data_IF_085513246822
#
_entry.id   IF_085513246822
#
_cell.length_a   1.000
_cell.length_b   1.000
_cell.length_c   1.000
_cell.angle_alpha   90.00
_cell.angle_beta   90.00
_cell.angle_gamma   90.00
#
_symmetry.space_group_name_H-M   'P 1'
#
loop_
_entity.id
_entity.type
_entity.pdbx_description
1 polymer ?
#
# COMPACT_ATOMS: atom_id res chain seq x y z
N UNK A 1 20.47 9.85 -5.50
CA UNK A 1 19.57 8.67 -5.46
C UNK A 1 18.92 8.61 -3.91
N UNK A 2 17.74 8.57 -3.74
CA UNK A 2 17.24 8.66 -2.39
C UNK A 2 17.89 7.53 -1.43
N UNK A 3 17.84 8.14 0.01
CA UNK A 3 17.98 6.87 1.12
C UNK A 3 17.22 6.83 1.75
N UNK A 4 16.42 5.50 2.49
CA UNK A 4 15.53 5.29 3.14
C UNK A 4 15.80 6.72 4.57
N UNK A 5 16.51 6.86 4.95
CA UNK A 5 16.27 8.11 5.72
C UNK A 5 15.85 9.57 5.45
N UNK A 6 15.66 9.49 3.81
CA UNK A 6 15.17 10.56 3.13
C UNK A 6 13.50 10.43 3.16
N UNK A 7 13.13 9.03 3.03
CA UNK A 7 11.90 8.60 3.03
C UNK A 7 11.34 9.17 4.24
N UNK A 8 12.02 8.49 5.13
CA UNK A 8 11.60 8.65 6.71
C UNK A 8 11.25 10.37 6.87
N UNK A 9 12.13 11.20 6.74
CA UNK A 9 12.35 12.52 7.36
C UNK A 9 10.97 12.97 6.07
N UNK A 10 10.87 12.59 4.71
CA UNK A 10 9.43 13.10 4.03
C UNK A 10 7.95 12.63 5.44
N UNK A 11 8.22 11.81 5.73
CA UNK A 11 6.93 11.01 6.11
C UNK A 11 6.90 11.73 7.47
N UNK A 12 7.53 11.84 8.34
CA UNK A 12 7.62 12.76 9.54
C UNK A 12 7.47 14.16 9.64
N UNK A 13 7.47 14.53 8.44
CA UNK A 13 6.71 16.11 8.12
C UNK A 13 5.14 15.71 7.89
N UNK A 14 4.58 14.96 7.98
CA UNK A 14 3.14 14.48 7.75
C UNK A 14 2.34 14.10 9.09
N UNK A 15 0.95 14.30 9.18
CA UNK A 15 0.16 13.84 10.52
C UNK A 15 -0.49 12.62 9.81
N UNK A 16 -0.37 11.67 9.97
CA UNK A 16 -1.31 10.04 9.59
C UNK A 16 -2.07 9.61 10.57
N UNK A 17 -2.57 10.16 11.47
CA UNK A 17 -3.61 10.16 13.07
C UNK A 17 -5.01 9.53 12.06
N UNK A 18 -5.15 8.32 11.85
CA UNK A 18 -6.30 7.64 11.54
C UNK A 18 -7.41 8.01 12.34
N UNK A 19 -7.60 8.58 13.18
CA UNK A 19 -8.40 9.42 14.36
C UNK A 19 -9.03 10.87 14.18
N UNK A 20 -7.91 11.30 13.32
CA UNK A 20 -8.17 12.58 12.75
C UNK A 20 -9.02 12.78 11.44
N UNK A 21 -7.95 11.92 10.11
CA UNK A 21 -8.42 12.08 8.88
C UNK A 21 -9.53 11.00 8.79
N UNK A 22 -9.64 10.00 9.52
CA UNK A 22 -10.86 8.85 9.68
C UNK A 22 -10.60 7.99 8.23
N UNK A 23 -9.55 8.03 7.54
CA UNK A 23 -9.27 6.87 6.36
C UNK A 23 -9.11 5.79 6.67
N UNK A 24 -10.15 5.07 6.49
CA UNK A 24 -9.94 3.63 6.71
C UNK A 24 -9.62 2.96 5.44
N UNK A 25 -9.39 3.91 4.15
CA UNK A 25 -8.45 3.13 2.83
C UNK A 25 -7.61 3.74 2.72
N UNK A 26 -6.70 4.11 4.04
CA UNK A 26 -5.11 4.52 3.77
C UNK A 26 -4.28 3.84 2.88
N UNK A 27 -4.47 2.52 3.26
CA UNK A 27 -3.74 1.42 2.42
C UNK A 27 -5.07 0.37 2.25
N UNK A 28 -4.52 -0.57 1.05
CA UNK A 28 -5.40 -1.71 0.30
C UNK A 28 -4.84 -2.41 -0.09
N UNK A 29 -5.50 -3.98 -0.37
CA UNK A 29 -5.31 -4.94 -0.81
C UNK A 29 -3.81 -5.32 -1.83
N UNK A 30 -4.11 -4.14 -2.91
CA UNK A 30 -3.18 -4.59 -4.21
C UNK A 30 -1.59 -3.55 -3.23
N UNK A 31 -2.06 -2.93 -2.52
CA UNK A 31 -0.73 -2.44 -2.26
C UNK A 31 0.31 -3.27 -1.50
N UNK A 32 0.86 -3.91 -2.58
CA UNK A 32 2.12 -4.91 -2.06
C UNK A 32 3.14 -4.25 -2.98
N UNK A 33 4.65 -4.74 -2.45
CA UNK A 33 5.70 -4.11 -2.59
C UNK A 33 5.58 -3.81 -4.32
N UNK A 34 5.45 -5.44 -5.22
CA UNK A 34 6.15 -5.54 -6.37
C UNK A 34 4.97 -4.85 -7.26
N UNK A 35 3.43 -4.43 -7.02
CA UNK A 35 2.07 -3.81 -7.19
C UNK A 35 3.04 -2.27 -7.51
N UNK A 36 2.71 -1.52 -5.99
CA UNK A 36 3.64 -0.45 -6.31
C UNK A 36 4.35 0.26 -6.94
N UNK A 37 5.26 -0.83 -7.35
CA UNK A 37 6.99 -0.75 -7.57
C UNK A 37 6.86 -0.37 -9.25
N UNK A 38 5.75 -1.57 -9.80
CA UNK A 38 5.24 -1.09 -11.32
C UNK A 38 4.61 0.10 -11.67
N UNK A 39 3.50 0.33 -10.17
CA UNK A 39 2.25 1.30 -10.76
C UNK A 39 3.65 2.39 -10.57
N UNK A 40 4.48 2.77 -9.85
CA UNK A 40 5.20 3.96 -9.59
C UNK A 40 6.47 4.17 -11.08
N UNK A 41 6.44 3.20 -11.32
CA UNK A 41 7.49 2.99 -12.84
C UNK A 41 6.40 3.78 -13.91
N UNK A 42 5.21 3.13 -14.02
CA UNK A 42 4.25 3.39 -14.88
C UNK A 42 3.98 4.96 -14.67
N UNK A 43 3.94 5.42 -13.51
CA UNK A 43 3.22 7.02 -13.10
C UNK A 43 4.58 8.00 -13.50
N UNK A 44 5.92 7.16 -13.40
CA UNK A 44 7.05 8.14 -13.63
C UNK A 44 6.92 8.37 -15.40
N UNK A 45 6.83 7.07 -16.02
CA UNK A 45 7.13 6.97 -18.05
C UNK A 45 5.81 8.07 -18.30
N UNK A 46 4.91 7.74 -17.75
CA UNK A 46 4.00 8.79 -18.02
C UNK A 46 3.80 9.96 -17.91
N UNK A 47 4.59 10.52 -16.57
CA UNK A 47 5.14 12.10 -16.28
C UNK A 47 6.03 12.91 -17.20
N UNK A 48 6.95 11.59 -17.42
CA UNK A 48 8.02 12.16 -18.22
C UNK A 48 7.71 12.41 -19.54
N UNK A 49 6.49 11.63 -20.56
CA UNK A 49 5.88 11.77 -21.75
C UNK A 49 4.96 13.23 -21.76
N UNK A 50 4.37 13.69 -20.87
CA UNK A 50 3.17 14.60 -20.54
C UNK A 50 3.58 16.13 -19.65
N UNK A 51 4.75 15.82 -19.13
CA UNK A 51 5.06 17.01 -18.30
C UNK A 51 4.08 17.81 -17.68
N UNK A 52 4.13 17.46 -16.39
CA UNK A 52 3.21 17.85 -15.45
C UNK A 52 1.79 17.83 -15.37
N UNK A 53 1.24 17.27 -16.57
CA UNK A 53 -0.20 16.87 -16.54
C UNK A 53 -1.17 15.90 -15.00
N UNK A 54 -2.19 16.51 -14.83
CA UNK A 54 -3.12 15.75 -14.07
C UNK A 54 -3.88 14.33 -15.10
N UNK A 55 -3.65 13.50 -14.29
CA UNK A 55 -3.77 11.81 -14.48
C UNK A 55 -5.00 11.37 -13.63
N UNK A 56 -5.43 10.18 -14.33
CA UNK A 56 -6.48 9.43 -13.94
C UNK A 56 -5.78 8.08 -13.36
N UNK A 57 -6.67 7.31 -12.70
CA UNK A 57 -5.71 5.67 -13.16
C UNK A 57 -5.93 4.98 -14.55
N UNK A 58 -6.86 5.42 -15.02
CA UNK A 58 -7.33 5.08 -16.18
C UNK A 58 -6.39 5.72 -17.70
N UNK A 59 -5.75 6.66 -17.30
CA UNK A 59 -4.75 7.21 -18.67
C UNK A 59 -3.49 6.26 -17.59
N UNK A 60 -3.09 6.46 -17.07
CA UNK A 60 -1.99 5.45 -16.54
C UNK A 60 -1.99 3.73 -16.92
N UNK A 61 -3.05 3.24 -17.21
CA UNK A 61 -2.86 2.02 -17.51
C UNK A 61 -2.97 2.04 -18.67
N UNK A 62 -3.85 3.09 -19.37
CA UNK A 62 -3.60 2.79 -21.37
C UNK A 62 -2.72 3.64 -21.90
N UNK A 63 -1.13 3.66 -21.19
CA UNK A 63 -0.32 4.21 -21.35
C UNK A 63 0.49 2.80 -22.09
N UNK A 64 1.04 3.14 -23.46
CA UNK A 64 1.54 2.15 -24.21
C UNK A 64 2.90 1.90 -23.23
N UNK A 65 3.36 2.20 -22.44
CA UNK A 65 4.42 1.43 -22.02
C UNK A 65 3.78 0.81 -20.25
N UNK A 66 2.63 0.42 -19.83
CA UNK A 66 1.92 0.18 -18.91
C UNK A 66 1.34 -1.35 -19.82
N UNK A 67 0.62 -0.85 -20.96
CA UNK A 67 0.64 -1.79 -22.16
C UNK A 67 1.31 -3.19 -22.05
N UNK A 68 2.78 -2.54 -22.83
CA UNK A 68 3.89 -3.84 -22.18
C UNK A 68 4.49 -3.99 -21.07
N UNK A 69 4.50 -3.54 -19.81
CA UNK A 69 5.26 -4.22 -19.21
C UNK A 69 4.29 -4.67 -18.03
N UNK A 70 2.93 -4.45 -18.23
CA UNK A 70 1.51 -5.12 -17.45
C UNK A 70 1.11 -6.27 -17.96
N UNK A 71 1.14 -6.46 -19.11
CA UNK A 71 0.25 -7.18 -20.00
C UNK A 71 0.77 -8.62 -19.22
N UNK A 72 1.84 -9.07 -19.10
CA UNK A 72 2.66 -10.37 -18.59
C UNK A 72 2.18 -10.39 -17.66
N UNK A 73 1.89 -9.69 -16.41
CA UNK A 73 1.46 -10.18 -14.94
C UNK A 73 0.22 -10.42 -14.99
N UNK A 74 -0.62 -9.80 -16.23
CA UNK A 74 -2.24 -10.38 -16.41
C UNK A 74 -2.83 -11.03 -16.97
N UNK A 75 -2.02 -12.11 -17.90
CA UNK A 75 -2.60 -12.75 -19.27
C UNK A 75 -2.67 -13.90 -18.67
N UNK A 76 -2.95 -14.10 -17.51
CA UNK A 76 -3.59 -15.29 -16.69
C UNK A 76 -5.13 -15.32 -17.22
N UNK A 77 -5.18 -16.35 -18.34
CA UNK A 77 -6.90 -16.22 -18.93
C UNK A 77 -7.89 -16.19 -17.73
N UNK A 78 -8.19 -15.41 -17.38
CA UNK A 78 -9.72 -15.15 -16.30
C UNK A 78 -10.83 -14.94 -17.45
N UNK A 79 -11.50 -16.20 -17.19
CA UNK A 79 -13.03 -16.33 -18.19
C UNK A 79 -14.03 -15.93 -18.01
N UNK A 80 -13.53 -14.53 -17.37
CA UNK A 80 -14.63 -13.37 -17.05
C UNK A 80 -14.05 -11.98 -17.66
N UNK A 81 -14.36 -11.49 -18.69
CA UNK A 81 -14.04 -10.09 -19.31
C UNK A 81 -14.52 -8.54 -18.29
N UNK A 82 -15.39 -9.28 -17.35
CA UNK A 82 -15.77 -8.36 -16.40
C UNK A 82 -15.01 -8.62 -14.95
N UNK A 83 -14.72 -9.52 -14.61
CA UNK A 83 -13.63 -9.24 -13.85
C UNK A 83 -12.35 -9.46 -13.67
N UNK A 84 -12.12 -9.22 -14.79
CA UNK A 84 -10.75 -8.54 -15.08
C UNK A 84 -10.59 -7.43 -15.11
N UNK A 85 -11.56 -6.43 -15.63
CA UNK A 85 -11.35 -4.97 -15.62
C UNK A 85 -11.66 -4.07 -14.14
N UNK A 86 -12.63 -5.41 -12.98
CA UNK A 86 -12.55 -4.60 -11.70
C UNK A 86 -11.19 -4.51 -11.26
N UNK A 87 -10.50 -6.07 -11.19
CA UNK A 87 -9.18 -6.20 -10.96
C UNK A 87 -8.49 -5.59 -11.11
N UNK A 88 -8.27 -4.96 -12.58
CA UNK A 88 -7.43 -4.02 -13.28
C UNK A 88 -7.26 -2.41 -12.27
N UNK A 89 -8.95 -1.90 -12.43
CA UNK A 89 -9.15 -0.69 -11.90
C UNK A 89 -8.61 -0.66 -10.11
N UNK A 90 -8.53 -1.96 -9.46
CA UNK A 90 -7.89 -1.53 -8.17
C UNK A 90 -6.37 -1.88 -8.36
N UNK A 91 -6.47 -2.62 -9.07
CA UNK A 91 -4.76 -2.57 -9.34
C UNK A 91 -3.38 -1.22 -9.47
N UNK A 92 -4.51 -0.36 -10.53
CA UNK A 92 -3.32 0.91 -10.39
C UNK A 92 -4.14 1.79 -9.39
N UNK A 93 -5.37 1.72 -9.01
CA UNK A 93 -6.28 2.53 -8.25
C UNK A 93 -6.08 2.68 -6.85
N UNK A 94 -5.79 1.30 -6.17
CA UNK A 94 -5.17 1.08 -4.91
C UNK A 94 -3.82 1.43 -4.45
N UNK A 95 -2.76 1.50 -5.32
CA UNK A 95 -1.41 1.97 -5.38
C UNK A 95 -1.32 3.80 -5.19
N UNK A 96 -2.20 4.10 -6.38
CA UNK A 96 -2.55 5.25 -6.80
C UNK A 96 -3.16 5.87 -5.58
N UNK A 97 -3.72 5.78 -4.54
CA UNK A 97 -4.72 6.36 -3.36
C UNK A 97 -3.54 6.13 -2.52
N UNK A 98 -2.98 4.77 -2.32
CA UNK A 98 -1.60 5.24 -1.27
C UNK A 98 -0.66 6.26 -1.55
N UNK A 99 -0.22 6.68 -2.60
CA UNK A 99 0.94 7.27 -3.11
C UNK A 99 0.46 8.81 -2.84
N UNK A 100 -1.16 9.17 -3.02
CA UNK A 100 -1.89 10.40 -2.52
C UNK A 100 -2.13 10.00 -0.79
N UNK A 101 -2.19 9.37 -0.63
CA UNK A 101 -2.32 9.34 1.35
C UNK A 101 -0.87 9.84 1.34
N UNK A 102 -0.16 8.79 1.08
CA UNK A 102 1.20 9.05 1.74
C UNK A 102 2.20 11.11 1.27
N UNK A 103 0.96 11.59 0.33
CA UNK A 103 1.64 12.81 -0.67
C UNK A 103 2.68 12.93 -0.60
N UNK A 104 3.07 11.88 -1.64
CA UNK A 104 3.79 11.65 -2.88
C UNK A 104 3.00 12.38 -4.42
N UNK A 105 1.80 11.50 -4.05
CA UNK A 105 0.64 12.46 -5.30
C UNK A 105 0.06 13.62 -4.25
N UNK A 106 -0.80 14.34 -5.07
CA UNK A 106 -1.84 15.09 -4.75
C UNK A 106 -2.78 14.08 -5.36
N UNK A 107 -4.47 14.16 -5.06
CA UNK A 107 -5.32 14.26 -5.09
C UNK A 107 -6.74 14.86 -5.48
N UNK A 108 -7.24 14.99 -6.30
CA UNK A 108 -8.69 15.99 -6.13
C UNK A 108 -9.69 15.23 -6.90
N UNK A 109 -10.63 15.09 -6.53
CA UNK A 109 -12.21 13.97 -6.66
C UNK A 109 -12.67 15.23 -7.39
N UNK A 110 -12.94 14.74 -9.17
CA UNK A 110 -14.22 15.45 -9.66
C UNK A 110 -14.86 14.70 -10.21
N UNK A 111 -16.31 14.78 -9.85
CA UNK A 111 -17.46 14.04 -9.99
C UNK A 111 -17.02 12.27 -8.88
N UNK A 112 -17.20 11.73 -10.11
CA UNK A 112 -16.42 10.18 -9.79
C UNK A 112 -15.37 9.39 -10.08
N UNK A 113 -14.80 10.64 -10.45
CA UNK A 113 -13.07 10.44 -11.28
C UNK A 113 -12.17 10.89 -10.30
N UNK A 114 -11.53 10.20 -9.47
CA UNK A 114 -10.04 10.95 -9.19
C UNK A 114 -8.97 11.23 -9.82
N UNK A 115 -8.12 12.37 -9.71
CA UNK A 115 -7.15 12.82 -10.47
C UNK A 115 -5.92 13.37 -9.77
N UNK A 116 -5.07 13.00 -10.01
CA UNK A 116 -3.82 12.61 -9.62
C UNK A 116 -2.85 13.73 -9.97
N UNK A 117 -1.77 14.42 -9.17
CA UNK A 117 -0.45 15.53 -10.28
C UNK A 117 0.61 14.50 -8.97
N UNK A 118 1.79 14.54 -9.80
CA UNK A 118 3.02 14.26 -8.91
C UNK A 118 3.55 15.65 -8.08
N UNK A 119 3.50 15.23 -6.91
CA UNK A 119 4.20 16.13 -5.46
C UNK A 119 5.71 15.91 -5.55
N UNK A 120 6.24 15.02 -5.50
CA UNK A 120 7.62 14.00 -5.54
C UNK A 120 8.19 13.27 -6.44
N UNK A 121 8.59 13.49 -7.38
CA UNK A 121 9.28 12.52 -8.09
C UNK A 121 10.11 11.65 -8.06
N UNK A 122 10.99 12.79 -7.12
CA UNK A 122 12.23 11.73 -5.94
C UNK A 122 11.95 10.24 -5.42
N UNK A 123 10.78 10.62 -5.03
CA UNK A 123 10.28 9.55 -3.91
C UNK A 123 9.52 8.93 -4.84
N UNK A 124 8.53 9.04 -5.87
CA UNK A 124 8.72 7.92 -6.84
C UNK A 124 9.27 7.21 -7.20
N UNK A 125 10.32 7.45 -7.83
CA UNK A 125 11.79 7.30 -8.43
C UNK A 125 12.68 6.20 -7.14
N UNK A 126 12.41 6.57 -6.36
CA UNK A 126 13.53 5.87 -4.89
C UNK A 126 12.26 4.37 -4.89
N UNK A 127 10.99 4.17 -5.33
CA UNK A 127 10.10 3.22 -5.14
C UNK A 127 9.95 2.14 -6.31
N UNK A 128 10.27 2.90 -7.43
CA UNK A 128 10.18 2.12 -8.80
C UNK A 128 11.17 1.81 -9.53
N UNK A 129 12.15 1.98 -8.52
CA UNK A 129 13.98 1.34 -8.81
C UNK A 129 14.08 0.05 -8.53
N UNK A 130 12.84 -0.65 -7.41
CA UNK A 130 13.18 -2.32 -7.28
C UNK A 130 12.29 -2.56 -6.28
N UNK A 131 11.93 -3.76 -6.08
CA UNK A 131 10.79 -4.29 -4.60
C UNK A 131 11.11 -4.02 -3.83
N UNK A 132 12.28 -4.01 -3.30
CA UNK A 132 13.01 -3.58 -2.15
C UNK A 132 12.49 -2.08 -1.29
N UNK A 133 13.00 -1.23 -2.38
CA UNK A 133 12.62 0.23 -1.94
C UNK A 133 11.20 0.68 -1.78
N UNK A 134 9.86 -0.28 -2.71
CA UNK A 134 8.90 -0.26 -2.81
C UNK A 134 8.36 -0.93 -1.01
N UNK A 135 9.10 -2.07 -0.85
CA UNK A 135 9.10 -2.62 0.51
C UNK A 135 9.50 -1.98 1.71
N UNK A 136 10.70 -1.49 1.50
CA UNK A 136 11.24 0.05 2.60
C UNK A 136 10.37 0.87 2.86
N UNK A 137 9.44 1.53 1.31
CA UNK A 137 8.66 2.70 1.30
C UNK A 137 6.94 1.96 2.33
N UNK A 138 6.57 0.86 2.08
CA UNK A 138 5.94 0.38 2.79
C UNK A 138 5.39 0.53 4.19
N UNK A 139 6.75 -0.03 4.72
CA UNK A 139 7.04 -0.45 6.03
C UNK A 139 7.31 1.15 7.00
N UNK A 140 7.69 2.03 6.43
CA UNK A 140 8.33 3.34 6.78
C UNK A 140 6.88 3.89 6.84
N UNK A 141 5.92 3.67 5.54
CA UNK A 141 4.86 4.01 5.95
C UNK A 141 3.71 3.91 6.65
N UNK A 142 3.42 2.61 6.96
CA UNK A 142 2.31 2.37 7.80
C UNK A 142 3.00 2.17 9.23
N UNK A 143 4.74 2.17 9.52
CA UNK A 143 4.84 2.42 11.16
C UNK A 143 4.57 3.70 10.98
N UNK A 144 5.05 4.99 10.61
CA UNK A 144 4.70 6.24 10.50
C UNK A 144 3.24 6.23 10.98
N UNK A 145 1.98 5.69 10.09
CA UNK A 145 0.34 5.95 10.29
C UNK A 145 0.59 5.27 11.52
N UNK A 146 0.53 3.96 11.75
CA UNK A 146 0.06 3.33 13.13
C UNK A 146 0.88 3.75 14.71
N UNK A 147 2.04 4.86 14.57
CA UNK A 147 2.65 5.68 15.53
C UNK A 147 1.74 6.92 15.55
N UNK A 148 1.40 7.74 14.49
CA UNK A 148 0.43 8.67 14.90
C UNK A 148 -0.74 8.55 15.24
N UNK A 149 -1.34 7.56 14.83
CA UNK A 149 -3.10 6.40 15.40
C UNK A 149 -2.63 5.91 16.75
N UNK A 150 -1.89 5.92 17.15
CA UNK A 150 -1.07 5.57 18.57
C UNK A 150 -1.87 4.13 19.03
N UNK A 151 -1.77 3.39 18.16
CA UNK A 151 -2.05 1.87 17.97
C UNK A 151 -0.41 1.18 17.68
N UNK A 152 0.44 1.44 17.36
CA UNK A 152 1.80 0.84 17.68
C UNK A 152 2.50 0.08 18.63
N UNK A 153 1.84 0.69 19.75
CA UNK A 153 2.15 -0.48 21.17
C UNK A 153 1.48 -1.93 20.82
N UNK A 154 0.42 -2.06 19.94
CA UNK A 154 -0.12 -2.79 19.70
C UNK A 154 1.09 -3.88 19.15
N UNK A 155 1.24 -3.67 17.80
CA UNK A 155 2.49 -4.05 17.25
C UNK A 155 3.22 -4.77 17.25
N UNK A 156 4.21 -3.33 18.59
CA UNK A 156 5.41 -3.92 19.48
C UNK A 156 4.93 -5.41 19.96
N UNK A 157 4.04 -5.28 20.67
CA UNK A 157 3.43 -6.21 22.08
C UNK A 157 3.71 -7.66 21.32
N UNK A 158 2.96 -7.57 20.02
CA UNK A 158 3.06 -9.01 19.05
C UNK A 158 4.95 -9.62 18.94
N UNK A 159 5.70 -8.28 18.51
CA UNK A 159 6.51 -8.71 17.94
C UNK A 159 7.53 -9.12 18.78
N UNK A 160 7.24 -8.66 20.16
CA UNK A 160 8.36 -9.10 21.43
C UNK A 160 7.72 -10.41 22.14
N UNK A 161 6.41 -10.98 21.41
CA UNK A 161 5.89 -12.30 22.24
C UNK A 161 5.58 -13.49 21.00
N UNK A 162 4.98 -12.95 20.15
CA UNK A 162 5.13 -14.01 18.50
C UNK A 162 4.40 -15.40 18.93
N UNK A 163 3.28 -15.51 20.22
CA UNK A 163 2.17 -16.18 20.43
C UNK A 163 1.65 -16.29 19.37
N UNK A 164 0.32 -17.55 19.54
CA UNK A 164 -0.46 -17.18 18.96
C UNK A 164 -1.60 -16.29 19.36
N UNK A 165 -1.83 -16.30 20.28
CA UNK A 165 -2.93 -15.38 21.65
C UNK A 165 -2.17 -13.88 21.36
N UNK A 166 -1.01 -13.39 21.03
CA UNK A 166 -0.26 -12.15 20.86
C UNK A 166 -1.01 -12.11 19.22
N UNK A 167 -1.15 -12.67 18.62
CA UNK A 167 -1.56 -12.54 17.32
C UNK A 167 -3.10 -12.20 17.48
N UNK A 168 -3.64 -13.14 17.71
CA UNK A 168 -4.99 -12.55 18.06
C UNK A 168 -5.13 -11.13 18.81
N UNK A 169 -4.64 -11.29 19.43
CA UNK A 169 -4.91 -9.91 20.86
C UNK A 169 -4.86 -8.74 19.73
N UNK A 170 -3.41 -8.84 18.58
CA UNK A 170 -3.01 -7.46 17.90
C UNK A 170 -4.02 -7.18 16.56
N UNK A 171 -4.60 -8.64 16.30
CA UNK A 171 -5.83 -8.88 14.94
C UNK A 171 -7.05 -8.17 15.35
N UNK A 172 -7.34 -8.36 16.73
CA UNK A 172 -8.65 -7.60 17.22
C UNK A 172 -8.61 -6.49 17.89
N UNK A 173 -7.55 -6.12 18.12
CA UNK A 173 -7.40 -4.50 18.43
C UNK A 173 -7.04 -3.81 17.24
N UNK A 174 -6.36 -3.92 16.38
CA UNK A 174 -6.61 -3.59 14.95
C UNK A 174 -7.92 -3.33 14.31
N UNK A 175 -8.82 -4.51 14.33
CA UNK A 175 -10.08 -4.61 14.08
C UNK A 175 -10.73 -3.63 14.93
N UNK A 176 -10.70 -3.70 15.90
CA UNK A 176 -11.80 -2.59 17.06
C UNK A 176 -11.07 -0.94 16.67
N UNK A 177 -9.99 -0.88 16.49
CA UNK A 177 -9.55 0.59 16.56
C UNK A 177 -9.83 0.93 14.80
N UNK A 178 -9.73 0.13 13.83
CA UNK A 178 -10.55 0.46 12.42
C UNK A 178 -11.86 0.79 12.72
N UNK A 179 -12.50 0.38 12.76
CA UNK A 179 -14.03 -0.23 13.16
C UNK A 179 -14.28 0.88 13.81
N UNK A 180 -14.34 1.12 14.76
CA UNK A 180 -14.05 2.90 15.83
C UNK A 180 -13.74 4.13 15.25
N UNK A 181 -12.79 4.21 14.25
CA UNK A 181 -12.07 5.57 13.94
C UNK A 181 -12.52 5.53 12.36
N UNK A 182 -13.28 4.74 11.22
CA UNK A 182 -13.18 4.83 10.53
C UNK A 182 -14.27 4.34 9.83
N UNK A 183 -14.85 5.10 8.38
CA UNK A 183 -15.57 4.16 8.11
C UNK A 183 -16.31 2.69 7.67
N UNK A 184 -15.07 2.26 8.03
CA UNK A 184 -14.86 1.16 7.47
C UNK A 184 -15.72 -0.01 8.73
N UNK A 185 -17.13 -0.52 8.24
CA UNK A 185 -18.04 -1.15 9.08
C UNK A 185 -17.76 -2.81 9.26
N UNK A 186 -16.46 -3.40 8.73
CA UNK A 186 -16.53 -4.86 8.12
C UNK A 186 -15.01 -5.62 8.98
N UNK A 187 -15.40 -6.40 9.53
CA UNK A 187 -13.97 -6.99 9.72
C UNK A 187 -13.59 -8.12 8.54
N UNK A 188 -14.06 -8.27 7.62
CA UNK A 188 -13.46 -8.77 6.33
C UNK A 188 -12.61 -7.67 5.85
N UNK A 189 -13.02 -6.85 5.48
CA UNK A 189 -11.79 -5.54 4.86
C UNK A 189 -11.33 -5.38 6.24
N UNK A 190 -11.44 -4.85 6.68
CA UNK A 190 -9.92 -4.87 7.66
C UNK A 190 -9.31 -5.92 7.96
N UNK A 191 -9.44 -7.49 7.91
CA UNK A 191 -8.57 -8.45 7.76
C UNK A 191 -7.87 -8.40 6.92
N UNK A 192 -8.21 -7.87 5.66
CA UNK A 192 -7.40 -8.09 4.07
C UNK A 192 -6.74 -6.37 4.10
N UNK A 193 -6.88 -5.80 4.72
CA UNK A 193 -5.52 -4.40 4.62
C UNK A 193 -4.74 -4.70 6.55
N UNK A 194 -5.19 -5.49 7.30
CA UNK A 194 -4.14 -5.98 7.85
C UNK A 194 -3.02 -6.64 7.72
N UNK A 195 -3.16 -7.23 6.72
CA UNK A 195 -2.24 -8.30 6.41
C UNK A 195 -1.18 -8.11 5.34
N UNK A 196 -1.34 -6.39 4.97
CA UNK A 196 -0.85 -5.46 3.72
C UNK A 196 -0.31 -4.43 4.79
N UNK A 197 -0.51 -4.46 5.79
CA UNK A 197 0.59 -3.63 7.15
C UNK A 197 0.97 -4.38 8.11
N UNK A 198 0.34 -5.61 8.33
CA UNK A 198 1.84 -6.33 9.49
C UNK A 198 2.42 -7.27 8.55
N UNK A 199 2.53 -7.59 7.22
CA UNK A 199 3.94 -8.24 6.51
C UNK A 199 4.70 -7.51 6.73
N UNK A 200 4.73 -6.15 5.45
CA UNK A 200 6.50 -5.44 5.32
C UNK A 200 7.04 -5.37 6.71
N UNK A 201 6.15 -4.79 8.19
CA UNK A 201 6.62 -4.19 9.30
C UNK A 201 7.52 -5.66 9.77
N UNK A 202 6.98 -6.70 9.73
CA UNK A 202 7.18 -8.03 10.38
C UNK A 202 8.66 -8.27 8.91
N UNK A 203 7.94 -8.02 8.11
CA UNK A 203 9.63 -8.52 7.13
C UNK A 203 10.83 -7.41 7.52
N UNK A 204 10.68 -6.66 7.78
CA UNK A 204 12.18 -5.52 7.94
C UNK A 204 12.28 -5.82 9.26
N UNK A 205 11.45 -6.39 10.31
CA UNK A 205 11.80 -6.75 11.89
C UNK A 205 12.59 -7.88 11.92
N UNK A 206 12.31 -8.47 10.80
CA UNK A 206 12.71 -10.26 10.49
C UNK A 206 12.05 -11.13 11.95
N UNK A 207 10.83 -10.60 11.87
CA UNK A 207 9.51 -11.34 12.75
C UNK A 207 8.69 -12.12 11.93
N UNK A 208 7.91 -12.55 12.88
CA UNK A 208 6.62 -13.53 12.02
C UNK A 208 5.50 -13.02 11.75
N UNK A 209 4.84 -12.89 10.73
CA UNK A 209 3.63 -12.22 10.21
C UNK A 209 2.56 -13.27 9.64
N UNK A 210 1.62 -13.16 9.01
CA UNK A 210 0.55 -13.75 9.11
C UNK A 210 0.80 -14.46 7.27
N UNK A 211 -0.30 -16.15 7.03
CA UNK A 211 -0.15 -16.79 6.58
C UNK A 211 -1.14 -17.14 5.57
N UNK A 212 -1.43 -15.83 4.96
CA UNK A 212 -2.37 -15.73 4.06
C UNK A 212 -2.00 -14.83 2.38
N UNK A 213 -1.16 -14.61 2.10
CA UNK A 213 -1.30 -14.31 1.05
C UNK A 213 0.56 -14.92 0.45
N UNK A 214 0.13 -15.14 -1.01
CA UNK A 214 0.98 -15.95 -1.91
C UNK A 214 2.22 -14.40 -2.42
N UNK A 215 2.71 -13.57 -1.71
CA UNK A 215 3.57 -12.56 -2.21
C UNK A 215 4.64 -13.07 -2.87
N UNK A 216 4.90 -12.71 -3.87
CA UNK A 216 6.32 -13.28 -4.36
C UNK A 216 7.37 -12.87 -3.47
N UNK A 217 8.21 -13.31 -3.34
CA UNK A 217 9.72 -13.18 -2.99
C UNK A 217 10.37 -12.98 -1.78
N UNK A 218 8.57 -12.53 -0.56
CA UNK A 218 8.57 -12.19 0.61
C UNK A 218 8.90 -13.44 1.66
N UNK A 219 10.12 -14.02 2.05
CA UNK A 219 10.57 -14.99 2.83
C UNK A 219 10.48 -14.38 4.20
N UNK A 220 8.93 -14.42 4.48
CA UNK A 220 8.18 -14.54 5.94
C UNK A 220 8.03 -15.88 6.52
N UNK A 221 8.87 -15.81 7.92
CA UNK A 221 8.91 -17.30 8.77
C UNK A 221 7.19 -17.11 9.34
N UNK A 222 6.39 -18.27 8.79
CA UNK A 222 5.02 -17.99 9.06
C UNK A 222 4.44 -18.43 10.29
N UNK A 223 4.05 -17.56 11.05
CA UNK A 223 3.36 -18.41 12.42
C UNK A 223 1.71 -18.76 12.04
N UNK A 224 1.65 -20.39 11.51
CA UNK A 224 0.23 -21.03 11.82
C UNK A 224 -0.04 -20.87 10.75
N UNK A 225 -0.72 -22.24 9.93
CA UNK A 225 -1.72 -22.35 9.00
C UNK A 225 -2.65 -22.41 10.24
N UNK A 226 -4.03 -22.00 9.51
CA UNK A 226 -5.33 -22.61 10.03
C UNK A 226 -6.14 -23.65 9.66
#
# INVERSE_FOLDING_TARGET
MLKESDVKKFLDLQNYDLRISKNGRWIDQKCTPDVLNIVSDCVIQFYKQQEKVEFTSADIWHSTYAEENVRDIFNKPSTNAKLSRNEYDKFFAQPLEMLANAKILSKEKRGRQNRYLVKDIELLEFISLRERNALVFIYLYCEKVLLDSGIWHEFKNFFNNQTKESYENLKESYEDFIITNTPINGKTEVRRIFTKVLNPIANFYHKLGTSRVGVGFLRIQLLMRN
#
